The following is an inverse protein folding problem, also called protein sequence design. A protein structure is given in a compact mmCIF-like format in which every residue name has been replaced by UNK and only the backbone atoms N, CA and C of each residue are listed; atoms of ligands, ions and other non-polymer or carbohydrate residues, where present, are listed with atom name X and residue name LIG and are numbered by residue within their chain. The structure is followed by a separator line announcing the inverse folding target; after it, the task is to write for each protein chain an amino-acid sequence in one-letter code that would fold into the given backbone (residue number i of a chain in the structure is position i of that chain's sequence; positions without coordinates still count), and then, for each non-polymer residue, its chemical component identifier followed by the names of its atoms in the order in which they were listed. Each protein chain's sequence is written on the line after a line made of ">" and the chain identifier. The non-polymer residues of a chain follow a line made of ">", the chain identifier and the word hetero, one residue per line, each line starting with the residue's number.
data_IF_500984204808
#
_entry.id   IF_500984204808
#
_cell.length_a   1.000
_cell.length_b   1.000
_cell.length_c   1.000
_cell.angle_alpha   90.00
_cell.angle_beta   90.00
_cell.angle_gamma   90.00
#
_symmetry.space_group_name_H-M   'P 1'
#
loop_
_entity.id
_entity.type
_entity.pdbx_description
1 polymer ?
#
# COMPACT_ATOMS: atom_id res chain seq x y z
N UNK A 1 11.43 -14.53 -2.82
CA UNK A 1 11.32 -13.42 -3.53
C UNK A 1 11.09 -12.31 -3.41
N UNK A 2 11.49 -11.41 -2.80
CA UNK A 2 10.62 -9.76 -2.58
C UNK A 2 9.76 -9.51 -3.73
N UNK A 3 8.34 -9.14 -4.22
CA UNK A 3 7.63 -8.29 -4.89
C UNK A 3 7.48 -7.17 -4.80
N UNK A 4 7.37 -6.07 -5.72
CA UNK A 4 7.10 -4.71 -5.61
C UNK A 4 5.26 -4.80 -6.24
N UNK A 5 4.37 -4.90 -5.30
CA UNK A 5 3.10 -4.43 -5.78
C UNK A 5 2.79 -2.55 -5.72
N UNK A 6 1.60 -2.48 -6.75
CA UNK A 6 0.81 -1.24 -6.83
C UNK A 6 -0.23 -1.32 -6.50
N UNK A 7 -0.62 -1.01 -5.24
CA UNK A 7 -1.84 -0.69 -4.88
C UNK A 7 -2.68 0.11 -5.66
N UNK A 8 -4.08 -0.24 -6.64
CA UNK A 8 -4.61 0.71 -6.96
C UNK A 8 -5.57 0.94 -6.46
N UNK A 9 -6.11 1.79 -5.32
CA UNK A 9 -6.95 2.22 -4.38
C UNK A 9 -6.37 2.22 -3.06
N UNK A 10 -6.41 2.92 -2.06
CA UNK A 10 -5.68 3.29 -0.73
C UNK A 10 -6.82 3.51 0.22
N UNK A 11 -8.09 2.69 0.13
CA UNK A 11 -9.19 2.97 1.62
C UNK A 11 -8.72 2.11 2.68
N UNK A 12 -9.52 2.27 3.42
CA UNK A 12 -8.54 1.82 4.70
C UNK A 12 -8.67 0.16 4.37
N UNK A 13 -9.45 -0.70 3.57
CA UNK A 13 -9.08 -2.46 2.95
C UNK A 13 -7.56 -2.23 3.06
N UNK A 14 -7.22 -1.39 1.78
CA UNK A 14 -5.97 -1.27 1.38
C UNK A 14 -4.77 -0.53 2.55
N UNK A 15 -5.38 0.00 3.64
CA UNK A 15 -4.21 -0.15 4.55
C UNK A 15 -4.32 -1.86 4.97
N UNK A 16 -5.03 -2.33 4.96
CA UNK A 16 -4.96 -3.71 6.09
C UNK A 16 -4.11 -4.24 4.73
N UNK A 17 -4.63 -4.28 3.61
CA UNK A 17 -3.73 -5.39 2.66
C UNK A 17 -2.19 -4.72 2.63
N UNK A 18 -1.87 -3.63 2.82
CA UNK A 18 -0.45 -3.03 2.71
C UNK A 18 0.29 -3.81 3.84
N UNK A 19 -0.49 -4.01 5.09
CA UNK A 19 0.23 -4.88 6.43
C UNK A 19 0.62 -5.92 6.39
N UNK A 20 -0.54 -6.62 5.64
CA UNK A 20 -0.36 -7.42 5.60
C UNK A 20 0.60 -8.19 4.56
N UNK A 21 0.74 -7.64 3.18
CA UNK A 21 1.79 -7.86 2.14
C UNK A 21 3.40 -7.33 2.70
N UNK A 22 3.33 -6.26 3.34
CA UNK A 22 4.77 -6.14 4.42
C UNK A 22 4.85 -7.47 5.42
N UNK A 23 3.97 -8.25 6.32
CA UNK A 23 4.50 -8.97 6.83
C UNK A 23 4.68 -10.42 6.13
N UNK A 24 4.57 -10.55 4.98
CA UNK A 24 4.73 -11.44 3.99
C UNK A 24 6.18 -10.98 3.35
N UNK A 25 6.65 -9.68 3.74
CA UNK A 25 8.10 -9.32 2.85
C UNK A 25 8.02 -8.67 1.86
N UNK A 26 6.54 -8.37 1.38
CA UNK A 26 6.47 -7.70 -0.32
C UNK A 26 6.55 -6.20 -0.14
N UNK A 27 6.81 -5.07 -0.63
CA UNK A 27 7.32 -3.66 -1.09
C UNK A 27 5.92 -3.45 -1.77
N UNK A 28 5.45 -2.32 -1.01
CA UNK A 28 3.74 -1.96 -1.88
C UNK A 28 4.00 -0.23 -2.25
N UNK A 29 3.59 0.11 -3.34
CA UNK A 29 3.03 1.71 -3.18
C UNK A 29 2.09 1.81 -3.59
N UNK A 30 1.28 2.25 -2.69
CA UNK A 30 -0.25 2.74 -2.75
C UNK A 30 -0.25 3.91 -3.82
N UNK A 31 -1.35 3.81 -4.33
CA UNK A 31 -2.36 5.30 -5.76
C UNK A 31 -3.30 5.48 -5.32
N UNK A 32 -3.79 6.61 -4.90
CA UNK A 32 -4.86 7.13 -5.05
C UNK A 32 -5.32 8.46 -5.73
N UNK A 33 -6.59 8.65 -5.71
CA UNK A 33 -6.64 9.74 -7.10
C UNK A 33 -6.45 11.15 -6.04
N UNK A 34 -6.16 11.07 -4.22
CA UNK A 34 -6.19 11.97 -3.31
C UNK A 34 -4.87 11.66 -2.54
N UNK A 35 -4.25 12.69 -2.09
CA UNK A 35 -2.99 12.59 -1.06
C UNK A 35 -3.44 12.01 0.26
N UNK A 36 -2.69 11.59 1.06
CA UNK A 36 -2.91 11.47 2.48
C UNK A 36 -4.03 9.89 2.33
N UNK A 37 -4.50 9.39 1.38
CA UNK A 37 -5.66 7.90 1.49
C UNK A 37 -4.70 6.82 2.72
N UNK A 38 -5.69 6.15 3.35
CA UNK A 38 -5.62 5.61 4.28
C UNK A 38 -4.15 4.70 4.22
N UNK A 39 -4.28 3.88 3.02
CA UNK A 39 -3.21 3.15 2.90
C UNK A 39 -1.71 3.81 2.68
N UNK A 40 -1.72 4.84 1.85
CA UNK A 40 -0.50 5.77 1.63
C UNK A 40 0.46 5.81 2.69
N UNK A 41 -0.29 5.83 4.22
CA UNK A 41 0.62 5.86 5.62
C UNK A 41 1.11 4.87 6.14
N UNK A 42 0.79 3.79 5.01
CA UNK A 42 1.70 2.48 5.67
C UNK A 42 2.79 2.26 4.83
N UNK A 43 2.44 2.60 3.80
CA UNK A 43 2.88 2.00 2.10
C UNK A 43 4.51 2.10 2.13
N UNK A 44 5.74 1.40 1.25
CA UNK A 44 7.08 1.91 1.11
C UNK A 44 6.93 3.21 0.44
N UNK A 45 6.40 3.16 -0.21
CA UNK A 45 5.86 4.58 -1.54
C UNK A 45 4.34 5.03 -1.27
N UNK A 46 4.08 6.53 -2.08
CA UNK A 46 2.73 6.42 -2.43
C UNK A 46 2.68 7.27 -3.49
N UNK A 47 1.56 7.51 -4.66
CA UNK A 47 1.31 8.32 -5.75
C UNK A 47 0.37 9.19 -5.36
#
# INVERSE_FOLDING_TARGET
>A
MTKKILLLGSGELGKEFVIAAQRLGQTVVACDSYAGAPAMQVADACE
#
